data_IF_986844619130
#
_entry.id   IF_986844619130
#
_cell.length_a   1.000
_cell.length_b   1.000
_cell.length_c   1.000
_cell.angle_alpha   90.00
_cell.angle_beta   90.00
_cell.angle_gamma   90.00
#
_symmetry.space_group_name_H-M   'P 1'
#
loop_
_entity.id
_entity.type
_entity.pdbx_description
1 polymer ?
#
# COMPACT_ATOMS: atom_id res chain seq x y z
N UNK A 1 18.38 -33.15 -17.58
CA UNK A 1 19.43 -32.33 -16.38
C UNK A 1 17.82 -31.83 -16.16
N UNK A 2 17.52 -32.23 -14.60
CA UNK A 2 16.78 -31.17 -13.73
C UNK A 2 17.24 -30.32 -13.14
N UNK A 3 16.89 -29.07 -13.51
CA UNK A 3 17.50 -27.87 -12.54
C UNK A 3 16.62 -27.49 -11.29
N UNK A 4 17.25 -28.11 -10.11
CA UNK A 4 16.93 -27.52 -9.09
C UNK A 4 17.33 -26.46 -8.79
N UNK A 5 16.66 -25.33 -8.93
CA UNK A 5 16.94 -23.77 -8.31
C UNK A 5 15.82 -24.36 -7.29
N UNK A 6 16.78 -24.85 -6.36
CA UNK A 6 15.89 -24.50 -4.66
C UNK A 6 16.39 -22.89 -4.67
N UNK A 7 14.97 -22.03 -4.69
CA UNK A 7 15.73 -20.27 -4.98
C UNK A 7 15.64 -19.78 -3.55
N UNK A 8 17.29 -19.40 -3.74
CA UNK A 8 18.38 -18.72 -2.73
C UNK A 8 16.91 -18.24 -2.13
N UNK A 9 16.91 -18.40 -0.57
CA UNK A 9 16.23 -17.98 0.48
C UNK A 9 17.25 -17.11 1.44
N UNK A 10 16.93 -16.05 0.77
CA UNK A 10 18.04 -15.11 1.21
C UNK A 10 17.05 -14.72 2.52
N UNK A 11 17.95 -14.61 4.09
CA UNK A 11 17.67 -14.03 4.88
C UNK A 11 17.61 -12.22 4.84
N UNK A 12 17.44 -11.82 4.34
CA UNK A 12 17.91 -10.36 4.03
C UNK A 12 16.61 -10.07 3.62
N UNK A 13 16.37 -8.22 4.57
CA UNK A 13 15.42 -7.34 3.90
C UNK A 13 14.92 -7.35 2.69
N UNK A 14 14.29 -7.34 2.25
CA UNK A 14 13.35 -7.75 0.70
C UNK A 14 13.30 -6.28 0.24
N UNK A 15 13.29 -4.92 1.13
CA UNK A 15 13.60 -3.88 0.53
C UNK A 15 15.25 -3.26 0.38
N UNK A 16 15.58 -2.66 1.62
CA UNK A 16 17.56 -2.72 1.48
C UNK A 16 18.17 -3.63 0.65
N UNK A 17 18.05 -4.70 0.98
CA UNK A 17 18.94 -6.49 0.75
C UNK A 17 20.20 -5.91 1.39
N UNK A 18 20.13 -4.77 2.23
CA UNK A 18 21.92 -5.17 3.37
C UNK A 18 21.31 -5.78 4.92
N UNK A 19 20.22 -5.43 5.11
CA UNK A 19 19.84 -6.28 6.50
C UNK A 19 19.32 -7.61 6.75
N UNK A 20 19.74 -8.29 7.61
CA UNK A 20 18.72 -9.65 8.25
C UNK A 20 17.20 -8.94 8.29
N UNK A 21 16.21 -9.72 7.62
CA UNK A 21 14.99 -9.34 8.29
C UNK A 21 14.06 -10.04 9.10
N UNK A 22 14.10 -8.87 10.08
CA UNK A 22 13.28 -9.48 11.52
C UNK A 22 11.82 -9.40 11.37
N UNK A 23 11.17 -9.12 10.51
CA UNK A 23 10.05 -8.86 10.54
C UNK A 23 9.54 -9.02 9.71
N UNK A 24 8.05 -9.22 9.30
CA UNK A 24 7.15 -9.65 8.39
C UNK A 24 6.05 -8.65 7.94
N UNK A 25 5.87 -7.75 6.70
CA UNK A 25 5.08 -6.85 6.88
C UNK A 25 3.55 -7.23 6.88
N UNK A 26 2.57 -6.91 7.75
CA UNK A 26 0.76 -7.91 7.67
C UNK A 26 0.18 -7.83 6.43
N UNK A 27 0.43 -6.25 5.73
CA UNK A 27 -0.13 -6.15 4.36
C UNK A 27 0.24 -6.97 2.92
N UNK A 28 1.46 -6.54 2.47
CA UNK A 28 1.93 -7.19 1.73
C UNK A 28 3.15 -8.33 1.50
N UNK A 29 3.26 -8.92 2.84
CA UNK A 29 4.30 -10.28 3.20
C UNK A 29 5.73 -10.38 3.36
N UNK A 30 6.11 -9.06 2.68
CA UNK A 30 7.40 -8.99 2.64
C UNK A 30 8.33 -9.06 3.80
N UNK A 31 9.33 -9.72 4.09
CA UNK A 31 9.89 -9.97 4.82
C UNK A 31 11.06 -8.92 5.52
N UNK A 32 11.24 -7.69 6.15
CA UNK A 32 11.92 -6.76 6.38
C UNK A 32 12.95 -6.43 7.42
N UNK A 33 13.63 -5.74 7.70
CA UNK A 33 14.14 -5.33 8.85
C UNK A 33 14.05 -4.51 9.99
N UNK A 34 14.48 -4.02 10.78
CA UNK A 34 14.26 -3.03 11.81
C UNK A 34 13.87 -1.50 11.55
N UNK A 35 14.93 -1.49 10.37
CA UNK A 35 14.72 -0.21 9.23
C UNK A 35 13.94 0.34 8.78
N UNK A 36 13.66 -0.85 7.85
CA UNK A 36 12.13 -0.77 6.89
C UNK A 36 10.89 -0.96 7.70
N UNK A 37 10.78 -1.15 8.78
CA UNK A 37 9.45 -1.97 9.53
C UNK A 37 8.72 -0.86 10.25
N UNK A 38 7.79 -0.40 10.47
CA UNK A 38 6.56 0.29 11.05
C UNK A 38 6.70 -0.79 12.51
N UNK A 39 7.21 -0.38 13.44
CA UNK A 39 6.31 -1.47 14.67
C UNK A 39 5.04 -1.29 15.14
N UNK A 40 4.46 0.01 15.27
CA UNK A 40 3.39 0.21 15.62
C UNK A 40 2.14 -0.24 14.85
N UNK A 41 2.21 0.12 13.17
CA UNK A 41 1.71 -0.14 12.27
C UNK A 41 1.52 -1.27 11.83
N UNK A 42 2.72 -2.15 12.17
CA UNK A 42 2.95 -3.71 11.70
C UNK A 42 3.26 -4.33 10.32
N UNK A 43 3.95 -2.81 9.43
CA UNK A 43 3.61 -3.02 8.24
C UNK A 43 5.22 -2.67 7.71
N UNK A 44 5.61 -2.85 6.69
CA UNK A 44 6.80 -1.88 6.28
C UNK A 44 6.48 -0.63 5.60
N UNK A 45 7.74 0.11 5.39
CA UNK A 45 7.52 1.52 5.85
C UNK A 45 7.33 1.85 4.18
N UNK A 46 7.36 1.07 3.08
CA UNK A 46 6.51 1.00 1.81
C UNK A 46 5.49 1.10 1.56
N UNK A 47 4.39 -0.20 2.45
CA UNK A 47 2.97 -0.37 2.45
C UNK A 47 2.60 1.32 3.45
N UNK A 48 3.68 1.49 4.39
CA UNK A 48 2.89 3.09 5.16
C UNK A 48 2.89 3.80 3.78
N UNK A 49 3.80 4.32 2.96
CA UNK A 49 4.08 5.46 1.90
C UNK A 49 2.62 4.88 1.57
N UNK A 50 2.34 3.95 0.65
CA UNK A 50 1.02 3.47 -0.39
C UNK A 50 0.08 3.21 0.40
N UNK A 51 -0.51 3.31 1.76
CA UNK A 51 -2.01 2.73 2.41
C UNK A 51 -2.87 4.11 1.66
N UNK A 52 -4.22 3.38 2.00
CA UNK A 52 -5.44 4.86 1.55
C UNK A 52 -5.16 5.41 2.94
N UNK A 53 -5.11 6.77 2.11
CA UNK A 53 -5.11 8.00 3.16
C UNK A 53 -6.81 8.11 3.71
N UNK A 54 -7.73 7.69 3.54
CA UNK A 54 -8.79 7.53 3.80
C UNK A 54 -9.52 6.75 4.71
N UNK A 55 -9.10 5.43 4.67
CA UNK A 55 -9.39 4.24 5.61
C UNK A 55 -8.13 3.85 6.01
N UNK A 56 -6.82 4.44 6.07
CA UNK A 56 -5.83 3.74 6.62
C UNK A 56 -5.67 2.27 7.13
N UNK A 57 -6.41 1.65 6.29
CA UNK A 57 -6.75 -0.22 6.59
C UNK A 57 -5.55 -0.94 4.77
N UNK A 58 -6.25 -0.60 3.61
CA UNK A 58 -5.63 -1.19 2.78
C UNK A 58 -4.40 -0.32 1.81
N UNK A 59 -4.20 -0.76 0.66
CA UNK A 59 -3.19 0.02 0.01
C UNK A 59 -3.60 0.63 -1.10
N UNK A 60 -3.48 1.74 -1.07
CA UNK A 60 -3.67 2.29 -2.34
C UNK A 60 -3.75 1.97 -3.92
N UNK A 61 -5.05 2.06 -5.12
CA UNK A 61 -4.35 1.84 -5.97
C UNK A 61 -4.54 2.97 -6.91
N UNK A 62 -3.96 3.76 -6.06
CA UNK A 62 -3.95 5.53 -7.54
C UNK A 62 -4.25 6.57 -6.39
N UNK A 63 -4.26 7.45 -6.88
CA UNK A 63 -4.93 8.80 -5.93
C UNK A 63 -6.10 9.64 -6.78
N UNK A 64 -7.03 10.66 -5.64
CA UNK A 64 -7.94 10.95 -6.48
C UNK A 64 -7.82 12.28 -6.49
N UNK A 65 -8.18 12.15 -7.87
CA UNK A 65 -7.92 13.69 -9.00
C UNK A 65 -8.41 14.75 -8.52
N UNK A 66 -9.13 14.64 -7.30
CA UNK A 66 -9.93 16.09 -7.00
C UNK A 66 -8.97 16.64 -5.28
N UNK A 67 -8.21 15.27 -4.72
CA UNK A 67 -7.92 16.08 -4.16
C UNK A 67 -6.34 15.62 -3.33
N UNK A 68 -5.69 14.62 -4.24
CA UNK A 68 -4.75 14.11 -4.13
C UNK A 68 -4.23 13.02 -3.83
N UNK A 69 -5.13 12.45 -2.41
CA UNK A 69 -4.79 11.71 -1.70
C UNK A 69 -4.57 10.26 -2.42
N UNK A 70 -3.91 9.64 -1.75
CA UNK A 70 -3.83 7.93 -2.27
C UNK A 70 -5.26 7.27 -1.65
N UNK A 71 -5.82 6.57 -2.78
CA UNK A 71 -7.15 5.94 -2.20
C UNK A 71 -6.86 4.12 -2.82
N UNK A 72 -7.85 3.32 -1.99
CA UNK A 72 -7.75 1.83 -2.31
C UNK A 72 -9.22 2.05 -3.29
N UNK A 73 -9.50 0.44 -3.57
CA UNK A 73 -10.42 0.86 -4.45
C UNK A 73 -11.93 0.55 -3.83
N UNK A 74 -12.18 0.17 -2.13
CA UNK A 74 -13.05 0.22 -1.38
C UNK A 74 -13.35 2.07 -1.17
N UNK A 75 -12.36 2.57 -1.14
CA UNK A 75 -12.60 4.40 -1.04
C UNK A 75 -12.62 5.20 -2.03
N UNK A 76 -12.91 4.44 -3.61
CA UNK A 76 -13.32 4.72 -4.56
C UNK A 76 -14.43 4.95 -4.83
N UNK A 77 -15.45 6.24 -5.19
CA UNK A 77 -16.78 6.27 -5.91
C UNK A 77 -17.13 6.68 -6.96
N UNK A 78 -16.27 6.74 -8.05
CA UNK A 78 -15.83 6.52 -9.27
C UNK A 78 -14.80 6.44 -10.02
N UNK A 79 -14.84 5.79 -11.00
CA UNK A 79 -13.22 5.79 -11.51
C UNK A 79 -13.95 5.34 -13.38
N UNK A 80 -13.19 5.66 -13.96
CA UNK A 80 -13.27 5.45 -15.66
C UNK A 80 -11.70 4.76 -16.25
N UNK A 81 -11.22 4.32 -15.19
CA UNK A 81 -10.25 3.32 -15.63
C UNK A 81 -8.94 4.67 -15.56
N UNK A 82 -8.87 6.27 -16.19
CA UNK A 82 -7.63 6.94 -15.69
C UNK A 82 -7.33 7.61 -14.20
N UNK A 83 -9.15 7.92 -14.22
CA UNK A 83 -9.46 8.93 -13.17
C UNK A 83 -9.93 8.12 -11.77
N UNK A 84 -9.60 8.54 -10.92
CA UNK A 84 -10.47 8.05 -9.87
C UNK A 84 -10.60 9.39 -9.00
N UNK A 85 -11.86 8.82 -8.32
CA UNK A 85 -12.51 10.02 -7.49
C UNK A 85 -13.34 9.07 -6.19
N UNK A 86 -12.15 9.88 -4.87
CA UNK A 86 -13.14 9.12 -3.85
C UNK A 86 -14.30 9.79 -3.10
N UNK A 87 -14.59 8.82 -2.17
CA UNK A 87 -15.87 8.81 -1.74
C UNK A 87 -16.35 10.52 -1.03
N UNK A 88 -15.03 10.68 -0.22
CA UNK A 88 -15.64 12.54 0.74
C UNK A 88 -15.77 13.59 -0.51
N UNK A 89 -14.63 13.11 -1.78
CA UNK A 89 -15.17 14.68 -2.44
C UNK A 89 -16.38 14.20 -3.39
N UNK A 90 -16.96 12.88 -4.17
CA UNK A 90 -18.08 12.60 -4.20
C UNK A 90 -19.46 13.22 -3.47
N UNK A 91 -18.96 12.42 -2.05
CA UNK A 91 -20.06 13.40 -1.15
C UNK A 91 -20.06 14.95 -1.37
N UNK A 92 -19.38 15.67 -1.30
CA UNK A 92 -19.01 17.08 -1.48
C UNK A 92 -19.56 17.72 -2.47
N UNK A 93 -19.46 17.14 -4.01
CA UNK A 93 -20.04 17.54 -4.93
C UNK A 93 -21.84 17.28 -4.83
N UNK A 94 -21.96 16.40 -4.69
CA UNK A 94 -23.08 15.71 -4.63
C UNK A 94 -24.23 16.91 -3.46
N UNK A 95 -23.70 17.44 -2.26
CA UNK A 95 -23.50 18.23 -1.26
C UNK A 95 -24.38 19.75 -1.67
N UNK A 96 -23.31 19.67 -2.75
CA UNK A 96 -23.47 21.06 -3.72
C UNK A 96 -24.01 21.55 -4.68
N UNK A 97 -25.07 20.78 -4.74
CA UNK A 97 -26.05 20.40 -5.71
C UNK A 97 -27.86 20.45 -5.33
N UNK A 98 -28.13 20.42 -3.88
CA UNK A 98 -28.91 20.80 -2.88
C UNK A 98 -29.62 22.39 -2.99
#
# INVERSE_FOLDING_TARGET
MKKHTDGLKTSLCEICEEKEANYVCRLCKRKVCENDFNKEKGICKVCEMSICEICNENLSIGYCEICGRLICEKCTAYSNGTSRICVECISKINKGKN
#
